data_IF_478415410686
#
_entry.id   IF_478415410686
#
_cell.length_a   1.000
_cell.length_b   1.000
_cell.length_c   1.000
_cell.angle_alpha   90.00
_cell.angle_beta   90.00
_cell.angle_gamma   90.00
#
_symmetry.space_group_name_H-M   'P 1'
#
loop_
_entity.id
_entity.type
_entity.pdbx_description
1 polymer ?
#
# COMPACT_ATOMS: atom_id res chain seq x y z
N UNK A 1 9.90 17.00 -8.53
CA UNK A 1 9.31 18.20 -8.18
C UNK A 1 10.08 18.46 -7.10
N UNK A 2 10.45 20.24 -6.88
CA UNK A 2 10.46 20.63 -5.55
C UNK A 2 9.20 21.47 -4.95
N UNK A 3 9.16 20.95 -3.66
CA UNK A 3 8.17 21.28 -2.92
C UNK A 3 8.02 22.76 -2.87
N UNK A 4 6.94 23.36 -2.79
CA UNK A 4 6.70 24.93 -2.41
C UNK A 4 6.02 25.31 -1.51
N UNK A 5 6.22 26.33 -0.81
CA UNK A 5 5.74 26.87 0.51
C UNK A 5 4.24 26.56 0.56
N UNK A 6 3.48 26.68 -0.44
CA UNK A 6 1.77 26.37 -0.72
C UNK A 6 1.15 25.02 -0.72
N UNK A 7 2.18 23.99 -0.61
CA UNK A 7 2.00 22.55 -0.49
C UNK A 7 1.46 22.31 0.88
N UNK A 8 0.32 22.16 0.93
CA UNK A 8 -0.14 21.34 2.26
C UNK A 8 0.66 20.20 2.81
N UNK A 9 1.30 20.35 4.04
CA UNK A 9 2.28 18.78 4.77
C UNK A 9 1.32 18.70 5.84
N UNK A 10 1.68 17.57 6.15
CA UNK A 10 0.43 17.34 7.58
C UNK A 10 2.13 17.67 8.76
N UNK A 11 1.37 18.04 9.76
CA UNK A 11 2.44 17.91 11.24
C UNK A 11 2.82 17.11 11.09
N UNK A 12 4.05 17.24 12.60
CA UNK A 12 4.84 16.14 12.99
C UNK A 12 4.06 15.20 13.33
N UNK A 13 3.25 16.12 14.48
CA UNK A 13 2.28 15.22 15.65
C UNK A 13 1.83 13.89 14.93
N UNK A 14 0.94 14.84 13.42
CA UNK A 14 0.15 14.03 12.80
C UNK A 14 1.11 12.18 12.20
N UNK A 15 2.06 12.61 12.33
CA UNK A 15 3.13 11.36 10.97
C UNK A 15 3.72 10.80 12.18
N UNK A 16 3.21 11.00 13.56
CA UNK A 16 3.96 10.39 14.88
C UNK A 16 3.07 8.98 15.19
N UNK A 17 3.85 8.47 14.93
CA UNK A 17 3.33 6.64 15.08
C UNK A 17 3.92 5.91 15.57
N UNK A 18 3.80 4.42 16.88
CA UNK A 18 4.78 3.80 17.01
C UNK A 18 5.04 2.87 16.12
N UNK A 19 6.34 2.79 15.55
CA UNK A 19 6.83 2.16 14.76
C UNK A 19 7.26 0.68 15.03
N UNK A 20 7.04 -0.20 14.06
CA UNK A 20 7.15 -1.99 14.56
C UNK A 20 8.27 -2.21 13.97
N UNK A 21 9.38 -2.19 15.10
CA UNK A 21 10.54 -2.00 15.88
C UNK A 21 11.10 -3.61 15.36
N UNK A 22 11.05 -4.25 14.06
CA UNK A 22 11.34 -5.74 13.67
C UNK A 22 12.55 -5.76 12.60
N UNK A 23 12.97 -6.80 12.41
CA UNK A 23 14.31 -6.95 11.05
C UNK A 23 13.06 -7.28 10.63
N UNK A 24 14.16 -7.01 9.03
CA UNK A 24 13.59 -7.93 7.87
C UNK A 24 13.23 -9.06 7.85
N UNK A 25 14.24 -10.15 8.49
CA UNK A 25 13.97 -11.44 8.61
C UNK A 25 12.51 -12.03 9.19
N UNK A 26 12.18 -11.18 10.84
CA UNK A 26 10.86 -11.28 11.20
C UNK A 26 9.99 -10.77 10.18
N UNK A 27 10.01 -10.02 9.88
CA UNK A 27 8.84 -9.50 8.78
C UNK A 27 8.53 -10.53 8.01
N UNK A 28 9.76 -10.65 7.14
CA UNK A 28 9.96 -12.14 6.46
C UNK A 28 8.94 -13.51 6.67
N UNK A 29 9.33 -13.91 7.68
CA UNK A 29 9.05 -14.85 8.12
C UNK A 29 7.94 -14.89 8.79
N UNK A 30 6.96 -13.69 9.19
CA UNK A 30 5.64 -13.58 9.51
C UNK A 30 4.96 -13.17 8.53
N UNK A 31 5.73 -13.03 7.05
CA UNK A 31 4.72 -12.52 5.77
C UNK A 31 3.45 -12.72 5.25
N UNK A 32 3.33 -14.25 5.26
CA UNK A 32 1.91 -14.57 4.87
C UNK A 32 1.06 -14.74 5.55
N UNK A 33 1.62 -15.03 7.20
CA UNK A 33 0.40 -14.93 7.98
C UNK A 33 -0.10 -13.51 8.39
N UNK A 34 0.92 -12.40 8.34
CA UNK A 34 0.14 -10.64 8.67
C UNK A 34 0.20 -10.60 7.53
N UNK A 35 0.12 -10.99 6.23
CA UNK A 35 -0.62 -10.18 4.81
C UNK A 35 -2.46 -11.27 4.84
N UNK A 36 -2.62 -12.19 5.31
CA UNK A 36 -3.65 -12.92 5.77
C UNK A 36 -4.52 -12.55 7.13
N UNK A 37 -3.88 -11.58 7.89
CA UNK A 37 -4.76 -11.16 9.06
C UNK A 37 -5.08 -10.16 8.85
N UNK A 38 -4.09 -9.30 8.36
CA UNK A 38 -4.39 -7.83 7.97
C UNK A 38 -5.11 -7.76 6.18
N UNK A 39 -5.50 -8.30 6.08
CA UNK A 39 -5.41 -8.21 4.43
C UNK A 39 -6.71 -7.11 4.15
N UNK A 40 -7.82 -6.81 5.26
CA UNK A 40 -8.48 -5.56 5.04
C UNK A 40 -7.84 -4.35 5.35
N UNK A 41 -7.03 -4.17 6.36
CA UNK A 41 -6.18 -2.51 6.19
C UNK A 41 -5.42 -2.80 5.51
N UNK A 42 -4.37 -3.72 4.94
CA UNK A 42 -3.68 -3.55 4.15
C UNK A 42 -4.13 -2.73 2.54
N UNK A 43 -5.14 -3.72 2.40
CA UNK A 43 -5.84 -3.38 0.90
C UNK A 43 -6.68 -2.19 0.86
N UNK A 44 -7.60 -1.64 2.25
CA UNK A 44 -7.93 -0.01 2.53
C UNK A 44 -6.73 0.43 1.99
N UNK A 45 -5.61 0.59 2.48
CA UNK A 45 -4.63 1.74 2.39
C UNK A 45 -3.76 1.23 1.18
N UNK A 46 -3.84 0.28 0.51
CA UNK A 46 -3.17 0.05 -1.08
C UNK A 46 -4.54 0.48 -2.36
N UNK A 47 -6.00 0.72 -2.16
CA UNK A 47 -6.38 1.25 -2.51
C UNK A 47 -6.77 2.86 -2.34
N UNK A 48 -6.99 3.02 -1.64
CA UNK A 48 -6.84 4.59 -0.97
C UNK A 48 -5.35 5.20 -1.63
N UNK A 49 -4.21 4.86 -1.71
CA UNK A 49 -2.81 5.33 -2.57
C UNK A 49 -3.13 5.02 -3.46
N UNK A 50 -3.64 4.24 -4.39
CA UNK A 50 -3.85 3.85 -5.98
C UNK A 50 -5.22 4.78 -6.55
N UNK A 51 -6.26 4.94 -6.03
CA UNK A 51 -6.93 6.32 -5.81
C UNK A 51 -6.55 7.23 -5.85
N UNK A 52 -5.76 7.79 -5.08
CA UNK A 52 -5.83 9.36 -4.42
C UNK A 52 -4.66 10.05 -5.15
N UNK A 53 -3.66 8.68 -5.19
CA UNK A 53 -2.23 8.81 -5.92
C UNK A 53 -0.72 10.08 -4.69
N UNK A 54 -1.87 10.55 -3.76
CA UNK A 54 -1.43 11.10 -2.72
C UNK A 54 -1.23 10.39 -1.24
N UNK A 55 -0.02 10.26 -0.93
CA UNK A 55 0.62 9.79 0.42
C UNK A 55 -0.23 10.56 1.56
N UNK A 56 -0.64 11.53 1.33
CA UNK A 56 -0.52 12.52 2.63
C UNK A 56 -2.50 12.21 3.01
N UNK A 57 -3.14 11.92 1.87
CA UNK A 57 -4.45 11.48 2.26
C UNK A 57 -5.01 10.27 3.37
N UNK A 58 -3.83 9.06 3.10
CA UNK A 58 -3.98 8.32 3.34
C UNK A 58 -3.26 7.55 4.53
N UNK A 59 -2.78 8.76 5.56
CA UNK A 59 -1.89 8.61 6.50
C UNK A 59 -2.94 7.92 7.53
N UNK A 60 -4.19 7.85 8.02
CA UNK A 60 -4.95 7.15 8.51
C UNK A 60 -5.05 5.60 8.48
N UNK A 61 -5.67 5.43 7.32
CA UNK A 61 -5.04 4.07 6.70
C UNK A 61 -3.85 3.55 7.22
N UNK A 62 -2.90 4.31 7.25
CA UNK A 62 -1.27 3.62 7.49
C UNK A 62 -1.38 3.20 9.01
N UNK A 63 -1.84 4.12 9.86
CA UNK A 63 -1.78 4.22 10.75
C UNK A 63 -2.61 2.95 11.36
N UNK A 64 -3.96 2.18 10.70
CA UNK A 64 -4.58 1.68 11.10
C UNK A 64 -4.17 0.40 10.82
N UNK A 65 -3.30 0.08 9.36
CA UNK A 65 -1.74 -0.99 8.74
C UNK A 65 -1.02 -1.29 10.30
N UNK A 66 -0.39 -0.37 10.52
CA UNK A 66 0.95 -0.39 11.91
C UNK A 66 0.30 -0.84 13.17
N UNK A 67 -1.53 0.11 13.44
CA UNK A 67 -2.09 -1.23 14.46
C UNK A 67 -2.17 -2.58 14.06
N UNK A 68 -2.65 -3.14 13.29
CA UNK A 68 -2.61 -4.59 12.82
C UNK A 68 -1.92 -5.11 12.97
N UNK A 69 -0.25 -4.53 12.27
CA UNK A 69 0.92 -5.26 12.54
C UNK A 69 1.15 -5.75 14.23
N UNK A 70 1.19 -4.07 14.85
CA UNK A 70 1.39 -4.64 16.28
C UNK A 70 0.28 -5.94 16.88
N UNK A 71 -0.99 -6.06 16.76
CA UNK A 71 -2.09 -6.61 17.16
C UNK A 71 -1.88 -8.30 16.74
N UNK A 72 -0.80 -8.88 15.23
CA UNK A 72 -0.45 -9.42 15.06
C UNK A 72 0.81 -9.91 15.40
N UNK A 73 1.90 -9.30 15.37
CA UNK A 73 3.17 -9.89 16.12
C UNK A 73 3.15 -9.80 17.78
N UNK A 74 2.16 -8.99 18.89
CA UNK A 74 1.80 -9.43 19.99
C UNK A 74 1.24 -10.90 19.98
N UNK A 75 0.46 -11.49 19.22
CA UNK A 75 -0.22 -12.51 19.31
C UNK A 75 0.79 -13.51 18.94
N UNK A 76 1.66 -13.27 17.90
CA UNK A 76 2.65 -14.39 17.69
C UNK A 76 3.88 -14.29 18.95
N UNK A 77 4.14 -13.44 19.39
CA UNK A 77 4.77 -13.66 20.66
C UNK A 77 4.75 -14.17 21.83
N UNK A 78 3.15 -14.18 22.09
CA UNK A 78 1.96 -14.46 23.28
C UNK A 78 2.05 -16.07 22.87
N UNK A 79 1.77 -16.30 22.15
CA UNK A 79 1.48 -17.84 21.76
C UNK A 79 2.58 -18.75 20.98
N UNK A 80 3.54 -18.24 19.93
CA UNK A 80 4.61 -19.17 19.58
C UNK A 80 5.36 -18.39 19.65
N UNK A 81 6.07 -17.93 21.00
CA UNK A 81 7.43 -17.55 20.87
C UNK A 81 8.30 -18.28 19.58
N UNK A 82 8.80 -19.19 20.66
CA UNK A 82 10.10 -20.52 20.15
C UNK A 82 9.97 -20.99 18.79
N UNK A 83 8.53 -21.30 18.26
CA UNK A 83 8.39 -22.12 16.70
C UNK A 83 8.99 -20.51 16.33
N UNK A 84 8.20 -19.33 16.41
CA UNK A 84 8.41 -17.81 15.78
C UNK A 84 10.17 -17.60 15.60
N UNK A 85 10.93 -17.70 16.75
CA UNK A 85 12.41 -17.79 16.73
C UNK A 85 13.14 -18.59 16.04
N UNK A 86 12.80 -19.70 15.82
CA UNK A 86 13.26 -20.85 15.33
C UNK A 86 13.44 -20.72 13.82
N UNK A 87 12.55 -20.50 13.39
CA UNK A 87 12.05 -19.99 12.49
C UNK A 87 12.53 -18.38 11.25
N UNK A 88 12.34 -17.74 11.99
CA UNK A 88 13.20 -16.15 11.84
C UNK A 88 14.74 -16.30 11.42
N UNK A 89 15.06 -16.69 12.49
CA UNK A 89 16.67 -17.56 12.94
C UNK A 89 17.22 -18.15 11.55
N UNK A 90 16.28 -19.04 11.20
CA UNK A 90 17.00 -19.95 10.12
C UNK A 90 16.51 -19.09 8.70
N UNK A 91 15.77 -18.40 8.60
CA UNK A 91 15.51 -17.11 7.50
C UNK A 91 16.71 -16.07 7.52
N UNK A 92 17.13 -15.71 8.52
CA UNK A 92 17.98 -14.97 8.85
C UNK A 92 19.50 -15.58 8.68
N UNK A 93 19.63 -16.27 8.81
CA UNK A 93 21.05 -17.07 8.11
C UNK A 93 20.79 -17.98 7.01
N UNK A 94 19.66 -17.90 5.90
CA UNK A 94 19.82 -18.77 4.56
C UNK A 94 20.20 -18.15 3.62
N UNK A 95 21.29 -17.34 3.97
CA UNK A 95 21.55 -16.02 2.69
C UNK A 95 21.57 -14.75 2.50
N UNK A 96 22.10 -14.06 1.83
CA UNK A 96 21.59 -12.63 1.56
C UNK A 96 20.18 -12.15 1.13
N UNK A 97 19.72 -13.24 0.31
CA UNK A 97 18.29 -13.06 -0.19
C UNK A 97 16.78 -13.87 0.87
N UNK A 98 17.46 -14.70 2.22
CA UNK A 98 16.30 -14.80 3.11
C UNK A 98 15.39 -16.06 2.40
N UNK A 99 15.57 -17.27 1.88
CA UNK A 99 15.29 -17.86 1.20
C UNK A 99 14.68 -19.06 2.28
N UNK A 100 13.19 -19.19 1.94
CA UNK A 100 12.32 -19.88 2.42
C UNK A 100 12.52 -21.68 2.39
N UNK A 101 13.11 -21.83 0.74
CA UNK A 101 13.22 -23.06 1.03
C UNK A 101 14.43 -23.98 2.15
N UNK A 102 15.29 -22.93 2.07
CA UNK A 102 15.93 -23.98 3.60
C UNK A 102 15.60 -24.28 4.77
N UNK A 103 14.45 -23.60 4.87
CA UNK A 103 13.75 -23.14 6.26
C UNK A 103 12.35 -24.01 6.59
N UNK A 104 11.90 -24.90 5.67
CA UNK A 104 10.63 -24.96 5.84
C UNK A 104 10.61 -26.23 6.82
N UNK A 105 11.73 -26.96 7.68
CA UNK A 105 11.91 -27.56 9.15
C UNK A 105 10.83 -27.03 9.80
N UNK A 106 11.57 -25.67 9.97
CA UNK A 106 11.04 -24.65 11.09
C UNK A 106 9.98 -23.71 10.81
N UNK A 107 9.66 -23.68 9.60
CA UNK A 107 8.23 -23.41 8.51
C UNK A 107 7.38 -24.56 8.99
N UNK A 108 7.02 -25.53 9.35
CA UNK A 108 6.15 -26.24 9.49
C UNK A 108 5.60 -26.25 10.72
N UNK A 109 7.07 -25.92 12.07
CA UNK A 109 6.61 -26.36 13.34
C UNK A 109 5.59 -24.67 13.48
N UNK A 110 6.41 -24.11 12.77
CA UNK A 110 5.51 -22.34 12.97
C UNK A 110 4.15 -22.67 12.71
N UNK A 111 3.76 -22.95 11.45
CA UNK A 111 2.69 -23.27 10.76
C UNK A 111 1.34 -24.00 11.24
N UNK A 112 2.03 -25.25 12.24
CA UNK A 112 1.04 -25.77 13.14
C UNK A 112 0.86 -24.92 14.32
N UNK A 113 1.60 -24.55 14.97
CA UNK A 113 1.67 -23.53 16.18
C UNK A 113 0.59 -22.34 15.69
N UNK A 114 0.47 -21.62 14.81
CA UNK A 114 -0.36 -20.76 14.33
C UNK A 114 -1.62 -21.22 14.09
N UNK A 115 -1.57 -22.46 13.41
CA UNK A 115 -2.85 -23.03 12.74
C UNK A 115 -3.58 -23.33 14.07
N UNK A 116 -2.92 -24.19 15.18
CA UNK A 116 -3.63 -24.26 16.72
C UNK A 116 -4.06 -23.17 17.36
N UNK A 117 -3.21 -22.03 17.93
CA UNK A 117 -3.87 -21.05 18.87
C UNK A 117 -4.01 -20.04 18.24
N UNK A 118 -3.72 -19.72 16.92
CA UNK A 118 -4.18 -18.18 16.25
C UNK A 118 -5.87 -18.79 15.65
N UNK A 119 -5.78 -19.86 14.59
CA UNK A 119 -6.65 -20.18 13.74
C UNK A 119 -6.56 -19.66 12.63
N UNK A 120 -4.83 -19.58 12.35
CA UNK A 120 -4.66 -18.90 10.75
C UNK A 120 -4.42 -20.32 10.17
N UNK A 121 -4.80 -20.52 9.04
CA UNK A 121 -4.21 -21.22 8.21
C UNK A 121 -3.13 -20.58 7.19
N UNK A 122 -1.90 -21.07 6.73
CA UNK A 122 -1.51 -20.41 5.66
C UNK A 122 -2.25 -20.33 4.29
N UNK A 123 -2.10 -19.11 3.57
CA UNK A 123 -2.75 -19.25 2.54
C UNK A 123 -1.96 -20.11 0.99
N UNK A 124 -2.94 -20.17 0.42
CA UNK A 124 -2.23 -21.22 -0.55
C UNK A 124 -1.77 -20.28 -1.58
N UNK A 125 -0.74 -20.96 -2.35
CA UNK A 125 0.27 -20.25 -3.68
C UNK A 125 -1.22 -19.43 -4.71
N UNK A 126 -0.83 -18.26 -4.32
CA UNK A 126 -1.40 -17.34 -5.56
C UNK A 126 -2.91 -16.88 -5.01
N UNK A 127 -2.73 -16.70 -3.60
CA UNK A 127 -4.22 -16.14 -2.62
C UNK A 127 -3.86 -14.35 -3.03
N UNK A 128 -2.62 -14.01 -2.35
CA UNK A 128 -2.19 -13.01 -2.65
C UNK A 128 -2.40 -12.00 -4.09
N UNK A 129 -2.31 -12.78 -5.64
CA UNK A 129 -1.98 -12.44 -6.53
C UNK A 129 -3.32 -12.33 -7.07
N UNK A 130 -4.92 -12.74 -6.62
CA UNK A 130 -6.08 -12.62 -7.01
C UNK A 130 -6.36 -11.29 -6.60
N UNK A 131 -6.90 -10.58 -8.14
CA UNK A 131 -7.48 -9.44 -7.87
C UNK A 131 -8.69 -9.64 -6.82
N UNK A 132 -8.98 -8.96 -5.94
CA UNK A 132 -10.21 -9.05 -4.63
C UNK A 132 -10.93 -7.41 -4.98
N UNK A 133 -12.04 -7.61 -4.87
CA UNK A 133 -13.20 -6.15 -4.67
C UNK A 133 -12.74 -5.91 -3.31
N UNK A 134 -12.87 -4.72 -2.94
CA UNK A 134 -12.09 -4.22 -1.75
C UNK A 134 -13.46 -3.23 -1.42
N UNK A 135 -14.16 -3.39 -0.75
CA UNK A 135 -15.97 -2.84 -0.16
C UNK A 135 -15.12 -1.38 0.76
N UNK A 136 -15.13 -0.09 0.33
CA UNK A 136 -14.50 0.61 1.25
C UNK A 136 -15.69 2.35 1.66
N UNK A 137 -15.98 2.58 2.60
CA UNK A 137 -16.95 3.63 3.02
C UNK A 137 -16.30 5.25 2.05
N UNK A 138 -15.59 4.97 2.33
CA UNK A 138 -14.68 6.57 1.91
C UNK A 138 -15.13 6.65 0.51
N UNK A 139 -15.59 7.80 0.11
CA UNK A 139 -16.40 8.58 -1.25
C UNK A 139 -15.00 8.14 -2.10
N UNK A 140 -15.56 7.77 -3.29
CA UNK A 140 -14.43 7.37 -4.45
C UNK A 140 -13.72 9.20 -4.84
N UNK A 141 -12.87 9.38 -5.80
CA UNK A 141 -12.06 10.53 -5.14
C UNK A 141 -12.18 10.58 -6.61
N UNK A 142 -12.25 12.13 -6.69
CA UNK A 142 -12.95 12.85 -8.49
C UNK A 142 -11.56 13.47 -8.52
N UNK A 143 -10.90 13.54 -9.45
CA UNK A 143 -9.73 13.99 -9.90
C UNK A 143 -9.81 15.17 -10.38
N UNK A 144 -9.33 16.34 -9.69
CA UNK A 144 -9.29 17.82 -10.16
C UNK A 144 -9.69 17.64 -11.74
N UNK A 145 -10.56 18.75 -12.46
CA UNK A 145 -10.44 18.60 -13.92
C UNK A 145 -9.10 19.40 -14.28
N UNK A 146 -8.81 18.80 -15.68
CA UNK A 146 -7.50 19.44 -15.95
C UNK A 146 -7.57 20.62 -16.86
N UNK A 147 -7.12 21.95 -15.89
CA UNK A 147 -7.29 23.08 -16.82
C UNK A 147 -6.46 23.40 -18.04
N UNK A 148 -7.58 22.93 -19.31
CA UNK A 148 -7.47 23.62 -20.17
C UNK A 148 -6.99 25.01 -20.43
N UNK A 149 -5.78 25.57 -21.29
CA UNK A 149 -5.79 26.34 -21.89
C UNK A 149 -7.42 26.93 -22.45
N UNK A 150 -7.68 28.09 -22.74
CA UNK A 150 -8.89 28.98 -23.10
C UNK A 150 -8.58 28.72 -24.36
N UNK A 151 -10.02 28.00 -24.74
CA UNK A 151 -9.46 27.92 -26.71
C UNK A 151 -9.43 29.48 -27.25
N UNK A 152 -8.48 29.33 -28.12
CA UNK A 152 -8.09 30.21 -29.41
C UNK A 152 -9.80 30.79 -29.74
N UNK A 153 -10.03 32.12 -30.18
CA UNK A 153 -11.45 32.13 -30.87
C UNK A 153 -11.25 31.80 -32.20
N UNK A 154 -11.81 31.05 -32.40
CA UNK A 154 -11.93 30.45 -34.34
C UNK A 154 -11.69 31.66 -35.34
N UNK A 155 -10.65 31.68 -36.45
CA UNK A 155 -10.20 32.79 -37.20
C UNK A 155 -12.07 33.03 -37.88
N UNK A 156 -12.18 34.49 -38.17
CA UNK A 156 -13.43 34.96 -38.96
C UNK A 156 -13.24 34.43 -39.84
N UNK A 157 -14.97 33.71 -40.47
CA UNK A 157 -15.22 32.80 -41.34
C UNK A 157 -15.01 33.47 -42.97
N UNK A 158 -13.93 32.96 -43.77
CA UNK A 158 -13.94 33.56 -44.70
C UNK A 158 -15.20 33.78 -45.88
N UNK A 159 -15.47 33.07 -45.83
CA UNK A 159 -17.05 32.66 -46.50
C UNK A 159 -17.93 34.38 -46.34
N UNK A 160 -17.83 34.41 -44.82
CA UNK A 160 -18.57 36.18 -44.71
C UNK A 160 -17.54 37.31 -44.79
N UNK A 161 -16.28 37.17 -44.44
CA UNK A 161 -15.21 38.32 -45.04
C UNK A 161 -15.42 39.01 -46.13
N UNK A 162 -15.64 40.10 -45.68
CA UNK A 162 -15.83 41.37 -46.82
C UNK A 162 -14.71 41.01 -48.07
N UNK A 163 -14.37 40.81 -49.27
CA UNK A 163 -12.57 40.46 -49.91
C UNK A 163 -12.18 41.97 -49.76
N UNK A 164 -10.80 41.71 -49.86
CA UNK A 164 -9.97 42.86 -49.69
C UNK A 164 -10.47 44.00 -51.12
N UNK A 165 -10.72 44.94 -51.09
CA UNK A 165 -10.36 45.52 -52.07
C UNK A 165 -9.30 45.31 -53.08
N UNK A 166 -9.76 45.00 -54.72
CA UNK A 166 -8.95 44.75 -55.26
C UNK A 166 -7.63 45.90 -55.42
N UNK A 167 -6.93 46.36 -55.16
CA UNK A 167 -6.43 47.80 -55.90
C UNK A 167 -5.69 47.54 -57.47
N UNK A 168 -6.51 48.22 -57.82
CA UNK A 168 -6.65 48.66 -59.45
C UNK A 168 -5.70 49.50 -59.85
N UNK A 169 -4.59 48.73 -60.33
CA UNK A 169 -3.52 49.84 -60.80
C UNK A 169 -3.65 49.96 -62.54
#
# INVERSE_FOLDING_TARGET
>A
MPFREEDWLPSHEELDVPELQLTSSVLRAGSLYYGKYCDYQCKEFMLCRDETNDPRRCLNEGKEVTRCGFEFFSKVKTHCPDQFYDYWQCIDHSGNDMNFENCRKTQNVFDECVKEKLGIERPYVGYFSKIRLHDTQRPRFQLPPHKLPEKIPEPPNTDTAPLPNRILD
#
